data_IF_630846549085
#
_entry.id   IF_630846549085
#
_cell.length_a   1.000
_cell.length_b   1.000
_cell.length_c   1.000
_cell.angle_alpha   90.00
_cell.angle_beta   90.00
_cell.angle_gamma   90.00
#
_symmetry.space_group_name_H-M   'P 1'
#
loop_
_entity.id
_entity.type
_entity.pdbx_description
1 polymer ?
#
# COMPACT_ATOMS: atom_id res chain seq x y z
N UNK A 1 -23.94 13.93 -15.91
CA UNK A 1 -23.54 13.02 -16.41
C UNK A 1 -22.04 12.38 -15.59
N UNK A 2 -22.15 12.04 -15.16
CA UNK A 2 -21.08 11.06 -14.38
C UNK A 2 -20.15 9.97 -15.54
N UNK A 3 -18.96 9.81 -16.06
CA UNK A 3 -17.92 9.13 -16.51
C UNK A 3 -18.16 8.14 -15.36
N UNK A 4 -18.41 6.90 -14.92
CA UNK A 4 -17.59 5.73 -14.85
C UNK A 4 -16.18 5.48 -15.58
N UNK A 5 -15.36 5.63 -15.92
CA UNK A 5 -14.83 5.09 -16.42
C UNK A 5 -14.17 3.41 -16.45
N UNK A 6 -15.01 2.69 -17.47
CA UNK A 6 -15.41 1.21 -17.21
C UNK A 6 -14.28 0.66 -17.69
N UNK A 7 -12.99 0.60 -18.04
CA UNK A 7 -12.01 0.49 -18.61
C UNK A 7 -10.62 -0.31 -17.74
N UNK A 8 -11.27 -0.72 -16.36
CA UNK A 8 -10.37 -1.11 -15.29
C UNK A 8 -10.80 -2.36 -14.40
N UNK A 9 -12.36 -2.08 -14.49
CA UNK A 9 -12.76 -3.38 -13.74
C UNK A 9 -12.62 -5.00 -15.01
N UNK A 10 -12.01 -5.54 -14.23
CA UNK A 10 -11.23 -6.77 -15.47
C UNK A 10 -9.37 -7.10 -15.76
N UNK A 11 -9.23 -6.24 -15.21
CA UNK A 11 -7.61 -6.07 -16.00
C UNK A 11 -6.50 -7.16 -15.11
N UNK A 12 -6.42 -8.33 -15.12
CA UNK A 12 -5.44 -9.14 -15.10
C UNK A 12 -4.30 -7.89 -14.18
N UNK A 13 -3.86 -8.28 -12.50
CA UNK A 13 -2.96 -7.96 -12.04
C UNK A 13 -1.51 -8.44 -13.02
N UNK A 14 -1.00 -7.48 -14.00
CA UNK A 14 0.07 -8.16 -14.48
C UNK A 14 0.97 -7.39 -14.09
N UNK A 15 2.54 -7.90 -13.75
CA UNK A 15 3.30 -7.79 -13.42
C UNK A 15 4.06 -7.34 -11.42
N UNK A 16 4.80 -7.07 -11.19
CA UNK A 16 5.14 -6.59 -9.77
C UNK A 16 4.68 -5.67 -9.04
N UNK A 17 4.09 -5.98 -8.04
CA UNK A 17 3.24 -4.63 -7.75
C UNK A 17 3.98 -4.46 -6.58
N UNK A 18 4.57 -2.86 -6.41
CA UNK A 18 4.92 -2.41 -5.35
C UNK A 18 4.19 -1.31 -4.85
N UNK A 19 4.48 -0.86 -3.14
CA UNK A 19 3.59 -0.37 -2.45
C UNK A 19 4.89 0.24 -0.96
N UNK A 20 4.85 1.74 -1.61
CA UNK A 20 5.75 2.07 -0.39
C UNK A 20 4.90 2.88 1.05
N UNK A 21 4.86 2.43 2.13
CA UNK A 21 4.07 2.88 3.56
C UNK A 21 4.78 3.58 3.75
N UNK A 22 4.42 4.61 4.75
CA UNK A 22 5.41 5.41 5.46
C UNK A 22 4.57 5.70 6.78
N UNK A 23 5.04 5.16 8.05
CA UNK A 23 4.81 6.41 8.97
C UNK A 23 5.22 6.58 10.04
N UNK A 24 4.50 7.36 10.63
CA UNK A 24 4.89 8.22 11.88
C UNK A 24 4.41 8.31 12.88
N UNK A 25 5.21 7.52 14.26
CA UNK A 25 4.80 6.97 15.42
C UNK A 25 3.30 6.17 15.12
N UNK A 26 3.22 5.05 14.92
CA UNK A 26 2.30 4.27 14.36
C UNK A 26 1.18 5.14 13.49
N UNK A 27 1.49 5.93 13.18
CA UNK A 27 0.16 6.91 12.75
C UNK A 27 0.66 6.76 11.18
N UNK A 28 -0.39 6.38 9.87
CA UNK A 28 0.29 6.40 8.72
C UNK A 28 0.09 8.10 7.96
N UNK A 29 1.16 7.88 7.22
CA UNK A 29 1.79 9.52 6.91
C UNK A 29 1.66 9.53 5.40
N UNK A 30 2.59 8.25 4.79
CA UNK A 30 1.91 8.35 3.27
C UNK A 30 2.10 7.01 2.38
N UNK A 31 1.09 6.51 1.88
CA UNK A 31 1.41 5.60 0.79
C UNK A 31 1.29 5.63 -0.77
N UNK A 32 2.74 4.71 -1.21
CA UNK A 32 2.74 5.35 -2.81
C UNK A 32 2.59 4.04 -3.46
N UNK A 33 2.51 3.61 -4.48
CA UNK A 33 2.00 2.95 -4.94
C UNK A 33 1.98 2.41 -6.79
N UNK A 34 2.55 1.73 -6.93
CA UNK A 34 2.66 1.11 -8.76
C UNK A 34 1.37 1.47 -9.32
N UNK A 35 0.94 1.90 -10.53
CA UNK A 35 0.39 1.62 -11.48
C UNK A 35 -1.01 0.71 -11.19
N UNK A 36 -2.09 0.50 -11.35
CA UNK A 36 -2.82 -0.96 -11.06
C UNK A 36 -2.56 -1.87 -9.90
N UNK A 37 -1.57 -1.34 -9.14
CA UNK A 37 -1.74 -2.22 -7.83
C UNK A 37 -2.70 -2.24 -6.81
N UNK A 38 -3.19 -3.26 -6.49
CA UNK A 38 -4.32 -3.98 -5.58
C UNK A 38 -4.36 -2.89 -4.35
N UNK A 39 -5.55 -2.07 -3.74
CA UNK A 39 -4.96 -0.79 -2.87
C UNK A 39 -6.66 -1.00 -2.10
N UNK A 40 -6.39 -1.35 -0.69
CA UNK A 40 -7.52 -1.16 0.04
C UNK A 40 -7.65 -0.10 0.51
N UNK A 41 -8.65 0.51 1.15
CA UNK A 41 -8.58 1.59 1.83
C UNK A 41 -7.37 1.70 3.52
N UNK A 42 -7.09 2.70 3.29
CA UNK A 42 -6.18 2.63 4.52
C UNK A 42 -6.71 3.23 5.81
N UNK A 43 -6.01 2.42 6.65
CA UNK A 43 -6.25 2.81 8.31
C UNK A 43 -5.85 4.22 9.10
N UNK A 44 -6.34 5.02 10.14
CA UNK A 44 -5.11 6.09 10.47
C UNK A 44 -4.13 5.11 11.56
N UNK A 45 -3.98 4.01 11.74
CA UNK A 45 -3.28 2.59 12.16
C UNK A 45 -2.40 2.39 11.23
N UNK A 46 -1.44 2.63 11.18
CA UNK A 46 -0.20 1.83 10.26
C UNK A 46 -0.13 0.13 10.32
N UNK A 47 -0.47 -0.02 11.25
CA UNK A 47 -0.74 -1.55 11.76
C UNK A 47 -1.26 -2.03 11.15
N UNK A 48 -2.87 -1.64 11.01
CA UNK A 48 -3.99 -1.89 11.02
C UNK A 48 -3.84 -2.07 9.15
N UNK A 49 -2.81 -0.77 8.88
CA UNK A 49 -3.17 -0.40 7.21
C UNK A 49 -1.91 -1.87 6.88
N UNK A 50 -0.61 -2.07 7.73
CA UNK A 50 -0.14 -3.17 6.71
C UNK A 50 -0.79 -4.45 7.27
N UNK A 51 -2.09 -4.54 8.17
CA UNK A 51 -2.38 -5.87 8.06
C UNK A 51 -3.20 -6.18 7.03
N UNK A 52 -3.95 -5.27 6.91
CA UNK A 52 -4.91 -4.94 5.43
C UNK A 52 -4.26 -5.81 4.38
N UNK A 53 -3.25 -4.78 3.89
CA UNK A 53 -2.35 -5.29 2.94
C UNK A 53 -1.28 -6.58 2.83
N UNK A 54 -1.03 -7.20 3.57
CA UNK A 54 -0.49 -8.63 4.23
C UNK A 54 -1.66 -9.79 4.23
N UNK A 55 -3.16 -9.56 4.54
CA UNK A 55 -3.97 -9.88 3.96
C UNK A 55 -4.67 -10.45 2.76
N UNK A 56 -4.27 -9.29 2.12
CA UNK A 56 -4.69 -9.31 0.44
C UNK A 56 -3.55 -10.05 -0.15
N UNK A 57 -2.62 -10.12 0.44
CA UNK A 57 -1.15 -11.35 0.03
C UNK A 57 -0.02 -10.55 -0.20
N UNK A 58 0.38 -8.83 0.12
CA UNK A 58 1.40 -8.23 -0.05
C UNK A 58 2.61 -9.30 0.72
N UNK A 59 3.82 -8.94 0.41
CA UNK A 59 4.64 -9.73 1.61
C UNK A 59 5.54 -8.08 2.02
N UNK A 60 5.72 -7.60 2.99
CA UNK A 60 7.10 -7.04 3.63
C UNK A 60 8.45 -7.66 2.85
N UNK A 61 9.20 -7.10 1.67
CA UNK A 61 10.36 -6.92 1.28
C UNK A 61 11.32 -6.09 1.86
N UNK A 62 11.06 -4.97 2.79
CA UNK A 62 11.69 -4.30 3.41
C UNK A 62 11.30 -3.03 4.30
N UNK A 63 12.38 -3.13 5.70
CA UNK A 63 11.94 -2.45 6.51
C UNK A 63 13.11 -1.45 6.70
N UNK A 64 12.73 0.08 6.26
CA UNK A 64 13.79 1.24 6.52
C UNK A 64 13.36 2.27 7.66
N UNK A 65 13.95 2.23 8.52
CA UNK A 65 13.97 2.91 9.90
C UNK A 65 14.49 4.48 8.92
N UNK A 66 13.51 5.74 8.95
CA UNK A 66 13.97 6.73 8.51
C UNK A 66 14.40 7.93 9.59
N UNK A 67 13.66 7.89 10.67
CA UNK A 67 13.79 8.74 12.19
C UNK A 67 13.42 7.79 13.04
N UNK A 68 13.94 8.49 14.31
CA UNK A 68 13.11 7.82 15.64
C UNK A 68 11.72 7.52 15.57
N UNK A 69 11.60 8.30 14.74
CA UNK A 69 9.48 8.14 14.73
C UNK A 69 8.92 7.87 13.69
N UNK A 70 10.35 7.97 12.62
CA UNK A 70 9.66 7.40 10.90
C UNK A 70 10.03 6.29 10.57
N UNK A 71 9.03 5.52 10.06
CA UNK A 71 9.58 3.99 9.42
C UNK A 71 8.77 3.60 7.93
N UNK A 72 9.31 3.26 7.32
CA UNK A 72 9.15 2.63 5.89
C UNK A 72 9.12 1.27 5.76
N UNK A 73 7.94 1.06 4.77
CA UNK A 73 7.89 -0.04 4.80
C UNK A 73 7.75 -0.14 2.92
N UNK A 74 8.43 -1.37 2.38
CA UNK A 74 8.61 -1.56 1.24
C UNK A 74 7.71 -2.93 1.18
N UNK A 75 6.53 -3.00 0.34
CA UNK A 75 5.84 -4.08 0.12
C UNK A 75 5.44 -4.55 -1.25
N UNK A 76 5.59 -5.97 -1.71
CA UNK A 76 5.61 -6.23 -2.89
C UNK A 76 4.67 -7.50 -2.57
N UNK A 77 4.04 -7.65 -4.81
CA UNK A 77 3.25 -8.69 -4.24
C UNK A 77 3.51 -9.54 -5.77
#
# INVERSE_FOLDING_TARGET
MRFINSNQIGQAWTGKHVIIITCFNDQLSVISKSNHAPFELPSTNCAETLARYVSIGYKIHRITPLTIQRVQYLLVL
#
